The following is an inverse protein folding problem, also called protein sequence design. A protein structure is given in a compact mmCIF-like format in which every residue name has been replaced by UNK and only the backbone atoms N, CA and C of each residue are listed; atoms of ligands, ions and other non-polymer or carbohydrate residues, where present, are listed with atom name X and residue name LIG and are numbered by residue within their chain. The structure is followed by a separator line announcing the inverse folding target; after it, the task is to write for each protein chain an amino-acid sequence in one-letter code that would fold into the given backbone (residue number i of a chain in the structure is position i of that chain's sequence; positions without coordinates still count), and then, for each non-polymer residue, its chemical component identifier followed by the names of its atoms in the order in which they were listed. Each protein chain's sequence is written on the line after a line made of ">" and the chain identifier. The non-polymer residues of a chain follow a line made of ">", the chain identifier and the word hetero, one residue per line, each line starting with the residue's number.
data_IF_812515587966
#
_entry.id   IF_812515587966
#
_cell.length_a   1.000
_cell.length_b   1.000
_cell.length_c   1.000
_cell.angle_alpha   90.00
_cell.angle_beta   90.00
_cell.angle_gamma   90.00
#
_symmetry.space_group_name_H-M   'P 1'
#
loop_
_entity.id
_entity.type
_entity.pdbx_description
1 polymer ?
#
# COMPACT_ATOMS: atom_id res chain seq x y z
N UNK A 1 -0.56 -24.05 -7.13
CA UNK A 1 -0.04 -23.29 -7.77
C UNK A 1 0.19 -22.00 -6.37
N UNK A 2 1.32 -21.89 -6.35
CA UNK A 2 1.20 -20.77 -5.55
C UNK A 2 1.13 -19.01 -5.92
N UNK A 3 1.04 -18.36 -5.12
CA UNK A 3 0.42 -17.02 -5.44
C UNK A 3 1.92 -16.00 -5.68
N UNK A 4 1.91 -16.17 -6.75
CA UNK A 4 3.56 -15.22 -7.54
C UNK A 4 4.15 -14.05 -6.60
N UNK A 5 5.41 -13.74 -6.63
CA UNK A 5 6.25 -12.62 -6.03
C UNK A 5 6.77 -12.08 -7.10
N UNK A 6 6.84 -10.52 -6.65
CA UNK A 6 7.36 -9.65 -7.95
C UNK A 6 8.43 -8.82 -7.60
N UNK A 7 9.51 -8.48 -7.53
CA UNK A 7 10.31 -7.50 -7.28
C UNK A 7 9.71 -5.92 -7.30
N UNK A 8 9.67 -5.60 -6.19
CA UNK A 8 9.63 -3.88 -6.15
C UNK A 8 10.85 -3.10 -6.56
N UNK A 9 10.60 -3.30 -7.91
CA UNK A 9 11.97 -2.37 -8.65
C UNK A 9 13.33 -3.12 -8.51
N UNK A 10 14.59 -2.48 -8.27
CA UNK A 10 15.42 -2.68 -7.75
C UNK A 10 15.84 -2.72 -6.48
N UNK A 11 14.91 -2.45 -5.61
CA UNK A 11 14.99 -2.71 -4.48
C UNK A 11 15.34 -3.38 -3.25
N UNK A 12 15.20 -4.73 -3.91
CA UNK A 12 15.78 -6.09 -3.30
C UNK A 12 14.54 -6.49 -2.55
N UNK A 13 13.50 -5.59 -2.55
CA UNK A 13 12.44 -6.01 -1.87
C UNK A 13 11.53 -7.18 -2.64
N UNK A 14 10.86 -8.36 -2.60
CA UNK A 14 9.91 -9.28 -3.33
C UNK A 14 8.86 -8.92 -3.04
N UNK A 15 7.76 -9.14 -3.32
CA UNK A 15 6.52 -8.89 -2.87
C UNK A 15 5.09 -9.85 -3.42
N UNK A 16 4.32 -10.03 -3.03
CA UNK A 16 3.08 -11.11 -3.46
C UNK A 16 2.53 -10.02 -4.45
N UNK A 17 2.27 -10.52 -5.42
CA UNK A 17 1.85 -9.84 -6.41
C UNK A 17 0.09 -9.06 -6.19
N UNK A 18 -0.51 -10.21 -5.12
CA UNK A 18 -1.57 -8.94 -4.13
C UNK A 18 -1.37 -8.86 -2.88
N UNK A 19 -1.56 -7.60 -2.75
CA UNK A 19 -1.23 -7.29 -1.42
C UNK A 19 -2.47 -6.87 -0.32
N UNK A 20 -2.76 -6.84 0.70
CA UNK A 20 -3.64 -6.34 1.99
C UNK A 20 -3.54 -5.15 2.56
N UNK A 21 -4.68 -4.72 1.90
CA UNK A 21 -4.80 -3.41 2.00
C UNK A 21 -5.74 -3.37 3.83
N UNK A 22 -5.11 -2.29 4.18
CA UNK A 22 -5.54 -3.02 6.24
C UNK A 22 -6.40 -1.26 6.79
N UNK A 23 -6.63 -0.65 6.13
CA UNK A 23 -7.57 0.33 6.27
C UNK A 23 -8.98 -0.16 7.02
N UNK A 24 -9.74 -1.01 6.70
CA UNK A 24 -10.86 -1.91 7.61
C UNK A 24 -10.33 -2.22 9.02
N UNK A 25 -9.27 -2.33 9.32
CA UNK A 25 -8.82 -3.05 10.49
C UNK A 25 -9.06 -1.79 11.62
N UNK A 26 -8.63 -0.41 11.07
CA UNK A 26 -8.44 0.64 12.30
C UNK A 26 -9.28 1.65 11.94
N UNK A 27 -10.31 1.61 10.89
CA UNK A 27 -10.75 2.85 10.62
C UNK A 27 -11.93 2.56 9.82
N UNK A 28 -13.35 3.25 10.34
CA UNK A 28 -14.44 3.08 10.07
C UNK A 28 -15.42 4.50 9.45
N UNK A 29 -14.64 5.22 9.75
CA UNK A 29 -15.33 6.34 9.47
C UNK A 29 -14.52 7.65 8.73
N UNK A 30 -14.98 8.31 7.50
CA UNK A 30 -15.10 8.82 6.11
C UNK A 30 -13.89 7.68 5.33
N UNK A 31 -14.37 7.04 4.99
CA UNK A 31 -13.86 6.01 4.03
C UNK A 31 -14.59 6.27 3.05
N UNK A 32 -14.23 4.86 1.83
CA UNK A 32 -15.09 5.53 0.61
C UNK A 32 -15.31 4.21 0.48
N UNK A 33 -15.90 3.58 1.28
CA UNK A 33 -16.73 2.00 0.49
C UNK A 33 -18.25 1.96 0.50
N UNK A 34 -18.80 1.22 -0.35
CA UNK A 34 -20.01 1.77 -0.72
C UNK A 34 -20.98 1.24 0.51
N UNK A 35 -20.09 -0.13 1.79
CA UNK A 35 -21.00 -0.74 2.69
C UNK A 35 -20.22 -0.59 3.68
N UNK A 36 -21.56 -0.20 4.89
CA UNK A 36 -21.04 0.17 6.55
C UNK A 36 -20.31 -1.32 6.77
N UNK A 37 -19.63 -1.37 8.19
CA UNK A 37 -18.61 -2.34 8.49
C UNK A 37 -18.38 -1.95 9.84
N UNK A 38 -18.16 -2.69 10.81
CA UNK A 38 -17.37 -2.75 11.98
C UNK A 38 -16.20 -3.27 11.76
N UNK A 39 -15.40 -2.35 12.83
CA UNK A 39 -13.88 -3.07 13.14
C UNK A 39 -13.99 -4.43 13.65
N UNK A 40 -12.82 -5.63 13.06
CA UNK A 40 -12.84 -6.63 13.21
C UNK A 40 -12.34 -6.68 14.86
N UNK A 41 -12.96 -7.63 15.40
CA UNK A 41 -11.98 -7.86 17.14
C UNK A 41 -10.62 -8.26 16.97
N UNK A 42 -9.85 -8.21 17.58
CA UNK A 42 -8.38 -8.95 17.50
C UNK A 42 -8.33 -10.43 17.23
N UNK A 43 -8.70 -10.69 18.03
CA UNK A 43 -9.15 -12.40 17.34
C UNK A 43 -9.12 -12.57 15.95
N UNK A 44 -10.44 -11.76 15.16
CA UNK A 44 -10.50 -11.69 13.93
C UNK A 44 -9.04 -11.31 13.16
N UNK A 45 -8.63 -10.47 13.49
CA UNK A 45 -7.34 -9.77 12.97
C UNK A 45 -6.22 -10.82 12.47
N UNK A 46 -6.19 -11.52 13.84
CA UNK A 46 -5.09 -12.36 14.06
C UNK A 46 -5.36 -13.43 12.74
N UNK A 47 -6.76 -14.28 12.73
CA UNK A 47 -7.03 -15.01 11.95
C UNK A 47 -6.60 -14.65 10.49
N UNK A 48 -7.16 -13.17 10.03
CA UNK A 48 -7.05 -13.01 9.38
C UNK A 48 -6.01 -12.60 8.22
N UNK A 49 -4.71 -12.14 9.05
CA UNK A 49 -3.38 -12.16 8.70
C UNK A 49 -2.23 -13.46 8.69
N UNK A 50 -2.85 -14.23 9.85
CA UNK A 50 -2.39 -15.85 9.77
C UNK A 50 -2.94 -16.55 8.57
N UNK A 51 -4.30 -16.11 8.17
CA UNK A 51 -4.74 -17.05 6.61
C UNK A 51 -4.39 -16.17 5.09
N UNK A 52 -4.07 -14.95 5.48
CA UNK A 52 -3.42 -14.32 4.09
C UNK A 52 -1.65 -14.75 4.19
N UNK A 53 -0.94 -15.17 5.51
CA UNK A 53 0.07 -15.35 4.71
C UNK A 53 -0.02 -17.19 4.63
N UNK A 54 -0.88 -18.18 5.06
CA UNK A 54 -1.04 -19.25 4.94
C UNK A 54 -1.17 -19.24 3.69
N UNK A 55 -1.97 -18.05 2.22
CA UNK A 55 -2.18 -18.09 1.08
C UNK A 55 -1.18 -18.00 0.13
N UNK A 56 -0.03 -16.97 1.16
CA UNK A 56 1.10 -16.84 0.42
C UNK A 56 1.21 -15.15 -0.14
N UNK A 57 0.14 -14.38 0.43
CA UNK A 57 0.67 -13.14 0.44
C UNK A 57 1.72 -12.14 1.54
N UNK A 58 2.53 -12.00 1.34
CA UNK A 58 3.56 -10.90 2.05
C UNK A 58 3.54 -9.64 2.14
N UNK A 59 2.86 -9.14 2.25
CA UNK A 59 2.17 -7.60 1.95
C UNK A 59 1.66 -7.17 2.45
N UNK A 60 1.58 -5.79 3.29
CA UNK A 60 0.71 -5.22 3.80
C UNK A 60 0.75 -4.09 3.86
N UNK A 61 -0.47 -3.15 3.24
CA UNK A 61 0.11 -1.64 3.37
C UNK A 61 -1.05 -1.25 4.35
N UNK A 62 -0.34 -0.07 5.08
CA UNK A 62 -0.92 0.25 6.15
C UNK A 62 -0.45 1.99 6.32
N UNK A 63 -0.97 2.51 7.18
CA UNK A 63 -0.72 3.77 7.15
C UNK A 63 -1.22 4.82 8.01
N UNK A 64 -0.54 5.75 9.31
CA UNK A 64 -1.28 6.52 10.39
C UNK A 64 -2.67 7.02 10.27
N UNK A 65 -2.83 7.67 8.82
CA UNK A 65 -4.38 7.74 8.86
C UNK A 65 -5.44 6.48 8.41
N UNK A 66 -5.18 5.78 8.93
CA UNK A 66 -6.12 4.47 9.19
C UNK A 66 -6.08 4.13 10.12
N UNK A 67 -6.63 4.84 11.22
CA UNK A 67 -7.10 5.23 12.77
C UNK A 67 -5.80 4.00 13.69
N UNK A 68 -6.45 3.20 13.92
CA UNK A 68 -5.63 1.99 15.07
C UNK A 68 -5.11 1.17 14.13
N UNK A 69 -4.82 1.46 12.61
CA UNK A 69 -4.13 0.12 12.00
C UNK A 69 -2.64 -0.40 12.25
N UNK A 70 -2.04 0.51 12.49
CA UNK A 70 -0.12 0.15 12.73
C UNK A 70 -0.63 -0.33 14.09
N UNK A 71 -1.30 0.29 15.15
CA UNK A 71 -1.20 -0.33 16.29
C UNK A 71 -1.47 -1.81 16.53
N UNK A 72 -2.28 -1.85 15.92
CA UNK A 72 -3.31 -3.14 15.79
C UNK A 72 -2.66 -4.40 15.38
N UNK A 73 -1.87 -4.25 13.77
CA UNK A 73 -0.84 -4.74 13.06
C UNK A 73 0.32 -5.45 13.93
N UNK A 74 0.48 -4.28 14.57
CA UNK A 74 2.07 -4.87 15.77
C UNK A 74 1.92 -5.44 16.93
N UNK A 75 0.51 -5.58 17.16
CA UNK A 75 0.04 -6.39 18.17
C UNK A 75 -0.14 -7.74 17.68
N UNK A 76 -0.78 -7.82 16.40
CA UNK A 76 -1.38 -9.25 16.04
C UNK A 76 0.35 -9.98 14.88
N UNK A 77 0.97 -9.01 14.56
CA UNK A 77 1.91 -10.08 13.81
C UNK A 77 2.72 -10.73 14.49
N UNK A 78 2.53 -11.79 14.18
CA UNK A 78 3.62 -13.53 15.23
C UNK A 78 4.92 -13.43 14.47
N UNK A 79 4.82 -13.05 13.48
CA UNK A 79 6.54 -13.23 13.10
C UNK A 79 6.67 -12.34 12.05
N UNK A 80 7.54 -11.05 12.46
CA UNK A 80 7.38 -9.88 11.89
C UNK A 80 8.62 -9.91 10.20
N UNK A 81 9.28 -11.17 10.02
CA UNK A 81 9.87 -11.71 9.15
C UNK A 81 9.21 -12.11 7.74
N UNK A 82 7.80 -12.55 7.99
CA UNK A 82 7.53 -13.14 7.32
C UNK A 82 6.71 -11.85 6.52
N UNK A 83 6.65 -11.30 6.73
CA UNK A 83 5.68 -9.54 5.62
C UNK A 83 6.76 -8.55 5.66
N UNK A 84 6.36 -8.11 4.71
CA UNK A 84 6.88 -6.99 4.21
C UNK A 84 5.28 -5.65 4.32
N UNK A 85 6.07 -5.13 4.96
CA UNK A 85 5.15 -3.41 5.59
C UNK A 85 5.37 -2.51 5.32
N UNK A 86 4.43 -2.47 4.53
CA UNK A 86 4.47 -0.87 4.00
C UNK A 86 3.41 0.27 4.78
N UNK A 87 3.74 1.26 4.92
CA UNK A 87 3.32 2.28 5.57
C UNK A 87 3.51 4.09 5.13
N UNK A 88 2.84 4.85 5.68
CA UNK A 88 2.99 6.06 4.95
C UNK A 88 3.20 6.96 6.02
N UNK A 89 3.46 8.25 5.25
CA UNK A 89 3.58 9.70 6.37
C UNK A 89 3.00 10.72 5.47
N UNK A 90 2.67 11.87 6.05
CA UNK A 90 1.81 12.99 5.79
C UNK A 90 0.61 13.73 6.12
N UNK A 91 0.00 12.38 5.81
CA UNK A 91 -1.45 11.96 6.47
C UNK A 91 -1.60 11.53 7.27
N UNK A 92 -2.54 12.10 8.86
CA UNK A 92 -2.62 11.77 10.13
C UNK A 92 -4.43 12.05 9.94
N UNK A 93 -4.99 10.80 11.01
CA UNK A 93 -6.68 11.41 11.09
C UNK A 93 -7.13 11.32 12.31
N UNK A 94 -7.32 12.69 12.72
CA UNK A 94 -7.17 13.39 13.59
C UNK A 94 -8.97 13.86 13.96
N UNK A 95 -9.37 13.29 15.63
CA UNK A 95 -10.86 13.94 15.46
C UNK A 95 -11.90 13.75 14.46
N UNK A 96 -11.86 13.00 13.44
CA UNK A 96 -12.78 12.34 12.60
C UNK A 96 -12.35 12.84 11.16
N UNK A 97 -11.00 14.02 10.76
CA UNK A 97 -10.89 14.87 9.63
C UNK A 97 -9.21 13.97 9.35
N UNK A 98 -9.30 14.33 7.98
CA UNK A 98 -7.66 14.09 7.68
C UNK A 98 -7.13 15.40 7.59
N UNK A 99 -5.71 15.53 8.23
CA UNK A 99 -4.96 16.58 8.65
C UNK A 99 -3.53 16.19 8.13
N UNK A 100 -2.65 17.17 7.41
CA UNK A 100 -1.87 16.92 6.19
C UNK A 100 -0.25 17.66 6.87
N UNK A 101 1.13 17.03 6.65
CA UNK A 101 1.95 17.59 7.45
C UNK A 101 2.96 17.20 6.70
N UNK A 102 3.37 17.75 5.95
CA UNK A 102 4.82 16.87 4.74
C UNK A 102 6.19 17.78 5.50
N UNK A 103 6.33 18.13 6.50
CA UNK A 103 7.60 18.48 6.79
C UNK A 103 8.75 17.68 7.17
N UNK A 104 10.05 17.59 7.20
CA UNK A 104 10.86 16.76 7.66
C UNK A 104 10.85 16.43 8.91
N UNK A 105 10.52 17.29 9.77
CA UNK A 105 10.24 17.01 11.22
C UNK A 105 9.21 15.97 11.31
N UNK A 106 7.97 16.57 10.74
CA UNK A 106 6.84 15.63 11.18
C UNK A 106 7.35 14.23 10.00
N UNK A 107 7.79 14.07 9.25
CA UNK A 107 7.85 12.82 8.62
C UNK A 107 8.86 11.91 9.35
N UNK A 108 9.71 12.51 9.93
CA UNK A 108 10.73 11.70 10.99
C UNK A 108 10.22 11.42 12.31
N UNK A 109 9.33 12.19 13.06
CA UNK A 109 8.31 11.89 13.92
C UNK A 109 7.53 10.51 13.93
N UNK A 110 6.76 10.73 12.55
CA UNK A 110 5.82 10.03 11.92
C UNK A 110 6.05 8.15 11.76
N UNK A 111 7.43 8.41 11.04
CA UNK A 111 8.02 7.20 11.18
C UNK A 111 8.85 6.59 12.19
N UNK A 112 9.36 7.32 13.54
CA UNK A 112 9.51 7.01 14.46
C UNK A 112 8.46 6.33 15.20
N UNK A 113 7.03 6.84 15.50
CA UNK A 113 5.54 6.33 15.71
C UNK A 113 5.50 4.88 15.20
N UNK A 114 5.62 5.14 13.49
CA UNK A 114 5.14 3.92 12.79
C UNK A 114 6.34 2.36 13.57
N UNK A 115 7.24 2.67 13.84
CA UNK A 115 8.35 2.22 14.11
C UNK A 115 7.87 1.32 15.51
N UNK A 116 7.47 2.44 16.72
CA UNK A 116 7.31 1.79 18.02
C UNK A 116 5.31 1.54 17.79
N UNK A 117 4.64 1.85 17.12
CA UNK A 117 3.20 1.06 16.96
C UNK A 117 3.28 -0.07 16.24
N UNK A 118 4.06 -0.32 15.22
CA UNK A 118 4.29 -1.97 14.59
C UNK A 118 5.15 -2.73 14.79
N UNK A 119 5.49 -2.47 16.41
CA UNK A 119 6.38 -3.23 16.83
C UNK A 119 8.09 -3.95 16.18
N UNK A 120 8.44 -2.90 15.58
CA UNK A 120 9.59 -3.92 14.91
C UNK A 120 10.65 -2.44 14.51
N UNK A 121 11.73 -3.03 14.23
CA UNK A 121 12.69 -2.22 14.24
C UNK A 121 12.98 -1.48 12.50
N UNK A 122 12.59 -2.02 11.54
CA UNK A 122 12.30 -1.37 10.31
C UNK A 122 11.24 -0.92 9.63
N UNK A 123 11.27 -0.23 8.66
CA UNK A 123 10.22 -0.99 7.47
C UNK A 123 10.42 -0.90 6.41
N UNK A 124 9.77 -1.50 5.92
CA UNK A 124 10.43 -2.18 4.12
C UNK A 124 9.90 -0.85 3.25
N UNK A 125 8.67 -0.02 3.10
CA UNK A 125 8.44 0.90 2.51
C UNK A 125 7.59 1.33 2.83
N UNK A 126 7.91 3.09 2.71
CA UNK A 126 6.76 4.08 2.98
C UNK A 126 6.91 4.99 2.20
N UNK A 127 5.40 5.58 2.43
CA UNK A 127 4.86 6.31 1.00
C UNK A 127 4.61 7.38 1.82
N UNK A 128 4.96 8.62 0.93
CA UNK A 128 4.02 9.55 1.05
C UNK A 128 2.27 9.86 0.80
N UNK A 129 1.90 9.79 1.40
CA UNK A 129 0.39 9.93 1.34
C UNK A 129 -0.07 11.48 1.02
N UNK A 130 0.25 11.54 -0.59
CA UNK A 130 0.29 12.50 -1.09
C UNK A 130 -1.63 13.64 -0.72
N UNK A 131 -1.75 15.04 -0.64
CA UNK A 131 -2.77 15.36 -0.41
C UNK A 131 -3.86 15.75 -1.62
N UNK A 132 -3.29 15.90 -2.69
CA UNK A 132 -3.81 16.21 -4.15
C UNK A 132 -2.33 16.68 -4.56
N UNK A 133 -1.90 17.43 -4.15
CA UNK A 133 -0.56 18.40 -4.09
C UNK A 133 0.67 17.70 -4.18
N UNK A 134 0.36 17.01 -5.12
CA UNK A 134 1.52 16.16 -5.37
C UNK A 134 3.39 16.92 -6.08
N UNK A 135 2.52 17.82 -6.97
CA UNK A 135 4.16 18.70 -7.01
C UNK A 135 5.02 19.72 -6.08
N UNK A 136 3.82 20.30 -5.41
CA UNK A 136 4.29 21.11 -4.53
C UNK A 136 4.97 20.29 -2.83
N UNK A 137 4.76 18.97 -2.82
CA UNK A 137 5.16 18.12 -1.98
C UNK A 137 6.32 17.51 -2.53
N UNK A 138 6.69 17.14 -3.30
CA UNK A 138 7.84 16.78 -3.99
C UNK A 138 8.78 18.27 -3.88
N UNK A 139 8.26 18.91 -4.58
CA UNK A 139 9.87 20.46 -4.59
C UNK A 139 9.20 21.30 -3.57
N UNK A 140 8.57 21.56 -2.79
CA UNK A 140 8.64 22.34 -2.02
C UNK A 140 8.69 21.93 -0.43
N UNK A 141 8.69 20.64 -0.33
CA UNK A 141 8.62 20.14 1.61
C UNK A 141 9.83 19.29 1.00
N UNK A 142 10.28 18.66 2.36
CA UNK A 142 11.30 17.72 2.67
C UNK A 142 10.70 16.91 2.73
N UNK A 143 9.51 16.27 2.77
CA UNK A 143 9.17 15.05 3.05
C UNK A 143 10.15 14.00 2.54
N UNK A 144 9.93 13.84 1.19
CA UNK A 144 10.46 12.51 0.28
C UNK A 144 12.03 12.61 0.89
N UNK A 145 12.85 14.34 0.92
CA UNK A 145 14.19 14.23 1.05
C UNK A 145 14.58 13.46 2.83
N UNK A 146 13.57 13.72 3.79
CA UNK A 146 13.57 13.10 5.13
C UNK A 146 13.70 11.53 4.72
N UNK A 147 12.54 10.57 3.92
CA UNK A 147 12.60 9.50 3.55
C UNK A 147 14.21 9.24 3.33
N UNK A 148 14.37 9.59 2.03
CA UNK A 148 15.64 9.11 1.68
C UNK A 148 16.77 9.30 2.42
N UNK A 149 17.00 10.20 3.55
CA UNK A 149 17.67 10.39 4.77
C UNK A 149 17.54 9.14 5.86
N UNK A 150 16.43 8.84 6.19
CA UNK A 150 16.05 7.45 6.71
C UNK A 150 16.47 6.31 6.27
N UNK A 151 16.18 6.03 5.12
CA UNK A 151 16.30 5.05 4.16
C UNK A 151 18.42 5.05 4.31
N UNK A 152 18.89 5.96 4.19
CA UNK A 152 20.50 5.90 4.41
C UNK A 152 20.92 4.76 6.25
N UNK A 153 20.16 5.53 6.53
CA UNK A 153 20.32 5.48 8.38
C UNK A 153 19.73 3.94 8.26
N UNK A 154 18.65 3.47 7.54
CA UNK A 154 18.41 1.55 7.58
C UNK A 154 17.28 1.61 8.42
N UNK A 155 16.51 2.48 8.11
CA UNK A 155 15.28 2.70 9.42
C UNK A 155 14.07 2.71 8.36
N UNK A 156 14.12 2.25 7.09
CA UNK A 156 13.22 2.08 6.18
C UNK A 156 14.17 1.45 4.74
N UNK A 157 13.64 0.99 4.16
CA UNK A 157 14.81 -0.12 2.84
C UNK A 157 14.13 0.64 2.20
N UNK A 158 12.67 1.14 1.91
CA UNK A 158 12.51 1.53 0.40
C UNK A 158 11.52 2.92 0.97
N UNK A 159 11.24 4.19 -0.45
CA UNK A 159 10.31 5.00 -0.03
C UNK A 159 9.86 5.19 -1.54
N UNK A 160 8.53 5.69 -1.29
CA UNK A 160 8.00 6.25 -2.41
C UNK A 160 6.90 7.40 -2.03
N UNK A 161 5.96 7.18 -2.93
CA UNK A 161 4.64 8.18 -3.10
C UNK A 161 3.63 7.67 -3.49
N UNK A 162 2.33 7.82 -2.55
CA UNK A 162 1.24 6.98 -3.45
C UNK A 162 0.51 8.24 -3.89
N UNK A 163 0.57 8.63 -5.23
CA UNK A 163 0.06 9.80 -6.23
C UNK A 163 -1.46 10.05 -6.62
N UNK A 164 -1.70 11.14 -6.50
CA UNK A 164 -2.75 11.88 -7.04
C UNK A 164 -2.94 12.23 -8.47
N UNK A 165 -1.68 12.30 -9.42
CA UNK A 165 -1.82 13.43 -10.17
C UNK A 165 -0.91 12.43 -11.55
N UNK A 166 -1.06 12.47 -12.23
CA UNK A 166 -0.28 12.41 -13.71
C UNK A 166 1.64 12.94 -13.41
N UNK A 167 1.31 13.71 -13.34
CA UNK A 167 2.98 14.60 -13.23
C UNK A 167 3.60 14.11 -11.88
N UNK A 168 2.95 13.86 -11.16
CA UNK A 168 3.60 13.99 -9.69
C UNK A 168 3.87 12.59 -9.72
N UNK A 169 2.70 11.99 -10.43
CA UNK A 169 3.43 10.20 -10.57
C UNK A 169 5.39 10.30 -11.40
N UNK A 170 5.31 11.05 -12.24
CA UNK A 170 6.37 10.92 -13.46
C UNK A 170 7.29 11.45 -12.01
N UNK A 171 7.03 12.69 -11.68
CA UNK A 171 8.51 12.95 -10.39
C UNK A 171 8.42 12.06 -9.97
N UNK A 172 7.40 11.15 -9.06
CA UNK A 172 7.81 10.84 -7.89
C UNK A 172 8.63 9.15 -8.07
N UNK A 173 8.14 8.58 -9.37
CA UNK A 173 8.98 7.82 -9.83
C UNK A 173 9.88 7.90 -10.50
N UNK A 174 10.63 8.67 -10.77
CA UNK A 174 12.20 9.31 -11.00
C UNK A 174 12.80 9.34 -10.14
N UNK A 175 12.54 9.91 -8.67
CA UNK A 175 12.85 10.61 -7.54
C UNK A 175 12.79 9.40 -6.14
N UNK A 176 12.49 8.39 -6.45
CA UNK A 176 12.35 7.36 -5.36
C UNK A 176 11.99 6.20 -5.44
N UNK A 177 11.98 4.60 -5.27
CA UNK A 177 12.06 3.40 -5.01
C UNK A 177 10.82 3.10 -5.99
N UNK A 178 10.00 3.63 -5.27
CA UNK A 178 7.70 3.08 -5.92
C UNK A 178 6.74 4.00 -5.83
N UNK A 179 6.43 3.82 -6.89
CA UNK A 179 5.07 4.93 -6.90
C UNK A 179 3.69 3.64 -6.11
N UNK A 180 2.74 4.35 -5.72
CA UNK A 180 1.52 3.72 -5.78
C UNK A 180 0.24 4.71 -6.26
N UNK A 181 -0.09 4.44 -6.95
CA UNK A 181 -1.01 5.24 -8.33
C UNK A 181 -2.37 4.05 -8.03
N UNK A 182 -3.78 4.73 -8.99
CA UNK A 182 -4.65 4.16 -9.38
C UNK A 182 -4.64 3.66 -10.82
N UNK A 183 -5.24 2.25 -10.76
CA UNK A 183 -4.94 1.64 -11.82
C UNK A 183 -6.57 1.02 -11.81
N UNK A 184 -7.53 1.02 -13.03
CA UNK A 184 -8.54 -0.50 -12.97
C UNK A 184 -9.17 0.18 -14.42
N UNK A 185 -10.09 -0.96 -15.30
CA UNK A 185 -10.27 -0.64 -16.60
C UNK A 185 -11.14 0.44 -16.49
N UNK A 186 -11.74 1.63 -15.36
CA UNK A 186 -12.35 2.47 -15.81
C UNK A 186 -11.38 3.61 -15.50
N UNK A 187 -9.80 3.39 -15.35
CA UNK A 187 -9.06 4.73 -15.03
C UNK A 187 -7.89 4.20 -15.08
N UNK A 188 -7.35 4.30 -16.29
CA UNK A 188 -6.25 4.28 -17.39
C UNK A 188 -5.03 5.36 -16.99
N UNK A 189 -5.73 6.88 -16.13
CA UNK A 189 -4.63 7.62 -16.70
C UNK A 189 -3.44 7.76 -16.07
N UNK A 190 -2.97 6.90 -15.45
CA UNK A 190 -1.76 6.69 -14.76
C UNK A 190 -0.98 5.36 -15.41
N UNK A 191 -1.64 4.78 -16.57
CA UNK A 191 -0.50 4.19 -17.49
C UNK A 191 1.15 4.49 -17.91
N UNK A 192 1.34 5.81 -18.29
CA UNK A 192 2.07 6.67 -18.41
C UNK A 192 3.40 6.14 -17.29
N UNK A 193 2.74 6.44 -16.08
CA UNK A 193 3.25 6.78 -14.84
C UNK A 193 4.23 5.40 -14.67
N UNK A 194 3.85 4.27 -14.87
CA UNK A 194 3.63 2.84 -14.59
C UNK A 194 4.56 2.39 -16.16
N UNK A 195 4.15 3.22 -17.43
CA UNK A 195 5.37 2.45 -18.03
C UNK A 195 6.74 3.07 -17.78
N UNK A 196 6.77 4.56 -17.41
CA UNK A 196 8.20 4.92 -16.90
C UNK A 196 8.98 4.44 -16.34
N UNK A 197 8.07 4.35 -14.75
CA UNK A 197 8.38 3.33 -13.68
C UNK A 197 9.43 1.79 -14.23
N UNK A 198 8.65 1.09 -14.86
CA UNK A 198 9.13 0.36 -15.67
C UNK A 198 10.49 0.50 -16.04
N UNK A 199 10.64 1.49 -17.02
CA UNK A 199 11.40 1.66 -17.46
C UNK A 199 12.96 2.28 -16.89
N UNK A 200 12.60 2.55 -15.81
CA UNK A 200 13.52 3.36 -14.40
C UNK A 200 13.78 1.89 -13.47
N UNK A 201 12.57 0.77 -13.67
CA UNK A 201 12.89 -0.61 -12.77
C UNK A 201 12.75 0.00 -11.33
N UNK A 202 11.39 0.50 -11.13
CA UNK A 202 11.09 1.64 -10.44
C UNK A 202 9.78 0.47 -9.68
N UNK A 203 9.40 0.47 -8.79
CA UNK A 203 8.38 -0.47 -8.43
C UNK A 203 7.07 0.33 -8.48
N UNK A 204 5.88 -0.55 -8.80
CA UNK A 204 4.45 -0.09 -8.78
C UNK A 204 3.54 -0.49 -8.46
N UNK A 205 2.83 -0.02 -6.92
CA UNK A 205 1.48 -0.66 -6.27
C UNK A 205 0.48 0.26 -6.53
N UNK A 206 -0.08 -0.76 -6.95
CA UNK A 206 -1.58 -0.41 -7.59
C UNK A 206 -2.68 -0.03 -6.05
N UNK A 207 -3.52 0.91 -6.33
CA UNK A 207 -4.66 0.98 -5.25
C UNK A 207 -6.03 1.20 -6.48
N UNK A 208 -7.29 0.63 -5.66
CA UNK A 208 -8.53 1.31 -5.99
C UNK A 208 -8.59 0.44 -7.43
N UNK A 209 -7.87 -0.98 -8.01
CA UNK A 209 -8.10 -1.91 -8.63
C UNK A 209 -9.37 -2.63 -8.38
N UNK A 210 -9.91 -2.48 -7.80
CA UNK A 210 -11.26 -2.58 -7.50
C UNK A 210 -12.38 -1.50 -7.33
N UNK A 211 -11.64 -0.54 -7.79
CA UNK A 211 -12.31 1.30 -7.63
C UNK A 211 -13.33 0.87 -6.08
N UNK A 212 -12.60 0.58 -5.30
CA UNK A 212 -12.74 0.96 -3.71
C UNK A 212 -14.18 -0.04 -3.45
N UNK A 213 -13.90 -1.07 -4.18
CA UNK A 213 -15.38 -1.89 -3.87
C UNK A 213 -16.30 -1.73 -4.79
N UNK A 214 -16.46 -0.49 -5.77
CA UNK A 214 -17.55 -0.55 -5.89
C UNK A 214 -17.71 -0.93 -7.61
N UNK A 215 -17.83 -2.09 -7.63
CA UNK A 215 -17.62 -3.40 -8.68
C UNK A 215 -18.66 -4.14 -8.47
N UNK A 216 -19.30 -4.73 -9.45
CA UNK A 216 -20.82 -5.96 -9.49
C UNK A 216 -19.31 -6.90 -9.26
N UNK A 217 -19.82 -7.89 -8.74
CA UNK A 217 -19.63 -9.09 -8.78
C UNK A 217 -18.46 -9.75 -9.33
N UNK A 218 -18.77 -9.71 -11.11
CA UNK A 218 -18.86 -10.11 -12.13
C UNK A 218 -17.48 -9.80 -12.45
N UNK A 219 -17.15 -8.51 -12.18
CA UNK A 219 -16.26 -7.55 -12.31
C UNK A 219 -14.39 -7.86 -11.85
N UNK A 220 -14.65 -8.67 -11.09
CA UNK A 220 -13.73 -8.85 -10.11
C UNK A 220 -12.44 -9.39 -10.72
N UNK A 221 -13.01 -10.61 -11.38
CA UNK A 221 -11.68 -11.27 -12.08
C UNK A 221 -11.15 -10.16 -13.21
N UNK A 222 -12.04 -9.79 -14.29
CA UNK A 222 -11.50 -8.61 -15.06
C UNK A 222 -10.77 -7.80 -14.69
N UNK A 223 -11.00 -7.17 -13.49
CA UNK A 223 -10.48 -5.90 -12.69
C UNK A 223 -8.57 -6.53 -12.46
N UNK A 224 -8.43 -7.39 -11.60
CA UNK A 224 -7.91 -7.92 -11.20
C UNK A 224 -6.48 -8.62 -12.32
N UNK A 225 -7.27 -9.20 -12.94
CA UNK A 225 -6.54 -9.61 -14.38
C UNK A 225 -6.24 -8.84 -15.43
N UNK A 226 -6.80 -7.21 -15.55
CA UNK A 226 -6.39 -5.91 -16.07
C UNK A 226 -4.96 -5.25 -15.66
N UNK A 227 -4.82 -5.02 -14.23
CA UNK A 227 -4.19 -4.73 -13.50
C UNK A 227 -2.99 -5.44 -13.44
N UNK A 228 -3.06 -6.70 -12.89
CA UNK A 228 -1.92 -7.68 -12.58
C UNK A 228 -1.11 -7.85 -14.00
N UNK A 229 -1.83 -8.14 -15.12
CA UNK A 229 -0.96 -8.33 -16.78
C UNK A 229 -0.94 -6.95 -16.83
N UNK A 230 -0.93 -5.79 -16.11
CA UNK A 230 -0.09 -4.95 -17.09
C UNK A 230 1.67 -4.61 -16.89
N UNK A 231 2.13 -4.39 -17.55
CA UNK A 231 3.41 -4.70 -17.47
C UNK A 231 3.67 -3.57 -16.48
N UNK A 232 4.92 -3.65 -15.61
CA UNK A 232 5.45 -2.12 -14.80
C UNK A 232 4.37 -2.70 -13.48
N UNK A 233 3.39 -3.48 -13.36
CA UNK A 233 2.84 -3.49 -12.02
C UNK A 233 3.08 -4.85 -11.31
N UNK A 234 3.71 -4.63 -9.69
CA UNK A 234 4.37 -5.33 -8.97
C UNK A 234 3.26 -5.81 -8.17
N UNK A 235 2.33 -5.03 -7.44
CA UNK A 235 1.41 -5.87 -6.38
C UNK A 235 -0.21 -4.86 -6.53
N UNK A 236 -1.15 -5.26 -6.57
CA UNK A 236 -2.52 -4.49 -6.31
C UNK A 236 -3.05 -4.94 -4.76
N UNK A 237 -3.15 -3.62 -4.57
CA UNK A 237 -3.42 -4.07 -3.19
C UNK A 237 -5.04 -3.54 -2.94
N UNK A 238 -5.49 -4.91 -1.98
CA UNK A 238 -7.31 -5.18 -1.91
C UNK A 238 -7.54 -5.56 -0.71
N UNK A 239 -8.35 -4.24 0.10
CA UNK A 239 -8.68 -4.33 1.24
C UNK A 239 -9.81 -5.59 1.40
N UNK A 240 -9.91 -6.42 2.81
CA UNK A 240 -10.87 -7.03 2.97
C UNK A 240 -11.02 -7.71 4.54
N UNK A 241 -11.96 -7.75 5.39
CA UNK A 241 -12.10 -8.00 7.02
C UNK A 241 -12.65 -9.61 6.65
N UNK A 242 -12.94 -10.30 5.48
CA UNK A 242 -13.45 -11.38 5.45
C UNK A 242 -12.15 -12.54 5.18
N UNK A 243 -12.58 -13.86 5.80
CA UNK A 243 -11.44 -14.52 5.07
C UNK A 243 -11.92 -15.29 3.52
N UNK A 244 -12.80 -15.54 3.77
CA UNK A 244 -13.66 -15.95 2.46
C UNK A 244 -13.48 -14.88 1.05
N UNK A 245 -13.45 -13.75 1.16
CA UNK A 245 -12.75 -12.21 0.69
C UNK A 245 -11.31 -12.83 -0.25
N UNK A 246 -11.03 -13.13 1.00
CA UNK A 246 -9.32 -13.19 0.74
C UNK A 246 -8.94 -14.44 0.22
N UNK A 247 -9.73 -15.52 0.52
CA UNK A 247 -9.67 -17.11 -0.41
C UNK A 247 -9.88 -16.75 -2.20
N UNK A 248 -11.02 -16.06 -1.76
CA UNK A 248 -11.50 -15.90 -3.22
C UNK A 248 -10.18 -15.00 -4.23
N UNK A 249 -9.95 -13.57 -3.76
CA UNK A 249 -8.94 -13.16 -4.32
C UNK A 249 -7.87 -13.80 -4.36
N UNK A 250 -7.16 -14.44 -3.95
CA UNK A 250 -6.36 -15.16 -4.01
C UNK A 250 -6.71 -16.03 -5.13
N UNK A 251 -7.45 -16.86 -5.41
CA UNK A 251 -7.72 -18.01 -6.03
C UNK A 251 -7.63 -17.15 -7.81
N UNK A 252 -8.26 -15.83 -7.74
CA UNK A 252 -8.73 -14.95 -8.68
C UNK A 252 -7.47 -14.91 -9.38
N UNK A 253 -6.70 -14.77 -8.34
CA UNK A 253 -5.52 -14.28 -8.67
C UNK A 253 -4.25 -15.19 -9.30
N UNK A 254 -4.31 -16.26 -8.62
CA UNK A 254 -3.64 -17.69 -9.38
C UNK A 254 -4.11 -17.75 -10.67
N UNK A 255 -5.40 -17.90 -11.21
CA UNK A 255 -5.77 -17.64 -12.32
C UNK A 255 -5.71 -16.90 -13.08
N UNK A 256 -5.54 -15.76 -13.05
CA UNK A 256 -5.68 -14.13 -13.98
C UNK A 256 -3.86 -13.72 -14.74
N UNK A 257 -2.82 -14.75 -13.31
CA UNK A 257 -1.87 -14.02 -13.56
C UNK A 257 -1.18 -14.56 -14.74
N UNK A 258 -0.43 -14.57 -15.89
CA UNK A 258 0.51 -15.46 -16.62
C UNK A 258 1.66 -15.47 -16.11
N UNK A 259 1.89 -16.84 -16.38
CA UNK A 259 3.23 -17.00 -16.16
C UNK A 259 4.44 -16.43 -16.79
#
# INVERSE_FOLDING_TARGET
>A
MELGKRPLGESGISISCLGLGTVKFGRNQEVKYPEKFSLPSFKDLXRLLDKANELGINFLDTAPAYGSCEERIGRALRARSDWIVCTKVGEEFIAGKSVFNFSGQHTQKSVERSLKYLKTXYLDXVLVHSDGNDETIIDSTXCLETLAQLKEKGXIXAYGMSTKSLDGGLKAADLSDAVMVTLNPSNTQNLPVIEYALSKNKGVLVKKALNSGHLAENNLETNLSFVLNTPGVTSAIVGTIXQEHLVKNXSIVKKAVKX
#
